data_IF_216893330354
#
_entry.id   IF_216893330354
#
_cell.length_a   1.000
_cell.length_b   1.000
_cell.length_c   1.000
_cell.angle_alpha   90.00
_cell.angle_beta   90.00
_cell.angle_gamma   90.00
#
_symmetry.space_group_name_H-M   'P 1'
#
loop_
_entity.id
_entity.type
_entity.pdbx_description
1 polymer ?
#
# COMPACT_ATOMS: atom_id res chain seq x y z
N UNK A 1 18.62 -11.90 19.02
CA UNK A 1 18.47 -13.07 18.38
C UNK A 1 19.50 -14.41 17.68
N UNK A 2 19.55 -14.85 17.77
CA UNK A 2 20.68 -16.20 16.99
C UNK A 2 20.24 -16.35 15.78
N UNK A 3 21.52 -15.91 14.83
CA UNK A 3 20.93 -16.39 13.15
C UNK A 3 21.22 -17.61 13.03
N UNK A 4 20.24 -18.56 12.12
CA UNK A 4 20.98 -20.16 11.71
C UNK A 4 21.66 -19.56 10.13
N UNK A 5 22.42 -20.75 10.31
CA UNK A 5 23.07 -21.00 8.89
C UNK A 5 22.17 -21.98 8.08
N UNK A 6 22.78 -22.60 6.72
CA UNK A 6 22.22 -23.98 6.41
C UNK A 6 23.38 -24.71 6.43
N UNK A 7 23.11 -25.74 7.02
CA UNK A 7 23.89 -26.64 7.82
C UNK A 7 24.25 -26.36 9.69
N UNK A 8 23.84 -25.55 9.92
CA UNK A 8 23.95 -25.66 11.16
C UNK A 8 22.94 -26.71 12.06
N UNK A 9 23.89 -27.08 13.26
CA UNK A 9 23.00 -28.52 13.83
C UNK A 9 22.18 -27.94 14.97
N UNK A 10 21.21 -28.47 15.62
CA UNK A 10 20.77 -28.48 17.60
C UNK A 10 19.95 -30.01 17.21
N UNK A 11 19.03 -29.30 18.22
CA UNK A 11 18.08 -30.14 19.19
C UNK A 11 17.07 -29.58 18.98
N UNK A 12 15.90 -30.34 18.61
CA UNK A 12 14.76 -30.24 18.73
C UNK A 12 13.45 -31.66 18.99
N UNK A 13 12.08 -31.05 19.34
CA UNK A 13 11.28 -32.25 19.68
C UNK A 13 10.77 -32.82 18.65
N UNK A 14 10.73 -33.62 18.19
CA UNK A 14 10.53 -34.18 16.62
C UNK A 14 9.01 -34.88 16.87
N UNK A 15 7.67 -34.53 16.58
CA UNK A 15 6.45 -34.87 16.76
C UNK A 15 6.11 -36.45 15.77
N UNK A 16 6.92 -36.81 14.97
CA UNK A 16 7.07 -37.79 14.17
C UNK A 16 7.99 -39.07 14.67
N UNK A 17 9.10 -38.68 15.52
CA UNK A 17 9.66 -39.73 15.96
C UNK A 17 9.70 -39.95 17.72
N UNK A 18 8.47 -38.62 18.79
CA UNK A 18 8.01 -38.76 19.70
C UNK A 18 9.36 -38.76 20.84
N UNK A 19 10.70 -37.77 20.59
CA UNK A 19 11.68 -37.64 21.26
C UNK A 19 12.38 -36.57 20.49
N UNK A 20 13.17 -36.29 21.47
CA UNK A 20 14.67 -35.04 21.08
C UNK A 20 15.31 -35.58 20.17
N UNK A 21 15.51 -34.97 19.35
CA UNK A 21 16.08 -35.37 18.20
C UNK A 21 17.33 -34.03 17.43
N UNK A 22 18.50 -34.80 17.28
CA UNK A 22 19.08 -33.84 16.61
C UNK A 22 18.90 -33.19 14.93
N UNK A 23 18.88 -32.17 14.84
CA UNK A 23 18.43 -31.44 13.39
C UNK A 23 19.67 -30.66 12.68
N UNK A 24 19.52 -30.75 11.42
CA UNK A 24 19.95 -29.91 10.54
C UNK A 24 19.40 -28.75 9.88
N UNK A 25 19.70 -27.56 9.90
CA UNK A 25 19.19 -26.40 9.12
C UNK A 25 19.12 -26.67 7.64
N UNK A 26 18.42 -26.35 6.81
CA UNK A 26 18.40 -26.50 5.57
C UNK A 26 17.34 -25.70 5.36
N UNK A 27 17.29 -25.33 3.53
CA UNK A 27 16.36 -24.57 2.76
C UNK A 27 15.40 -25.45 2.00
N UNK A 28 14.12 -25.45 2.84
CA UNK A 28 12.80 -25.98 2.13
C UNK A 28 11.51 -25.36 1.80
N UNK A 29 10.79 -26.29 1.22
CA UNK A 29 9.51 -25.40 0.59
C UNK A 29 8.26 -26.32 1.67
N UNK A 30 7.50 -25.39 2.58
CA UNK A 30 6.64 -26.01 3.72
C UNK A 30 5.57 -25.45 3.77
N UNK A 31 4.45 -26.38 3.37
CA UNK A 31 3.14 -26.29 3.27
C UNK A 31 2.32 -25.84 4.76
N UNK A 32 1.61 -24.99 4.62
CA UNK A 32 0.90 -24.01 5.67
C UNK A 32 -0.26 -25.40 6.42
N UNK A 33 -0.15 -25.50 7.52
CA UNK A 33 -0.99 -26.75 8.20
C UNK A 33 -2.48 -26.57 7.90
N UNK A 34 -3.00 -25.34 7.38
CA UNK A 34 -4.49 -24.95 6.86
C UNK A 34 -4.31 -25.76 5.78
N UNK A 35 -3.62 -26.39 4.40
CA UNK A 35 -3.55 -26.71 3.02
C UNK A 35 -3.40 -25.30 2.16
N UNK A 36 -3.68 -24.12 2.65
CA UNK A 36 -3.94 -23.13 2.01
C UNK A 36 -2.47 -22.21 1.83
N UNK A 37 -1.27 -22.83 1.03
CA UNK A 37 -0.01 -21.97 0.70
C UNK A 37 0.63 -23.13 1.09
N UNK A 38 1.92 -22.08 0.88
CA UNK A 38 3.30 -23.01 0.70
C UNK A 38 4.42 -21.60 0.67
N UNK A 39 5.08 -21.93 2.11
CA UNK A 39 6.26 -20.89 2.19
C UNK A 39 7.67 -21.54 2.02
N UNK A 40 7.69 -20.65 0.20
CA UNK A 40 8.99 -21.40 -0.48
C UNK A 40 10.56 -20.55 0.27
N UNK A 41 11.48 -21.88 -0.31
CA UNK A 41 12.75 -22.03 0.35
C UNK A 41 12.94 -21.03 1.50
N UNK A 42 12.60 -21.17 2.66
CA UNK A 42 12.83 -21.37 3.73
C UNK A 42 13.55 -21.80 4.53
N UNK A 43 14.57 -21.19 5.64
CA UNK A 43 15.20 -22.20 6.42
C UNK A 43 14.75 -22.98 7.23
N UNK A 44 14.75 -24.19 7.94
CA UNK A 44 14.12 -24.84 8.48
C UNK A 44 14.96 -25.91 8.86
N UNK A 45 15.02 -26.19 10.57
CA UNK A 45 15.49 -27.28 11.26
C UNK A 45 14.82 -28.56 10.84
N UNK A 46 15.89 -29.58 10.23
CA UNK A 46 15.18 -30.93 9.74
C UNK A 46 15.64 -31.71 10.53
N UNK A 47 14.56 -32.91 10.83
CA UNK A 47 14.80 -33.83 11.39
C UNK A 47 16.11 -35.18 11.01
N UNK A 48 17.49 -35.08 11.50
CA UNK A 48 17.67 -35.94 11.10
C UNK A 48 17.73 -37.43 11.11
N UNK A 49 16.45 -38.10 11.68
CA UNK A 49 16.14 -39.34 11.68
C UNK A 49 14.92 -39.53 10.60
N UNK A 50 13.71 -38.86 10.47
CA UNK A 50 12.88 -38.98 9.70
C UNK A 50 12.85 -38.05 8.69
N UNK A 51 13.71 -37.26 8.40
CA UNK A 51 13.92 -36.03 7.60
C UNK A 51 12.71 -34.73 7.73
N UNK A 52 11.49 -35.14 8.07
CA UNK A 52 10.38 -33.95 8.92
C UNK A 52 10.80 -32.51 8.90
N UNK A 53 10.17 -31.69 8.74
CA UNK A 53 10.35 -30.23 9.74
C UNK A 53 10.01 -29.90 10.84
N UNK A 54 11.04 -29.60 11.87
CA UNK A 54 10.69 -29.86 13.31
C UNK A 54 10.72 -28.45 13.90
N UNK A 55 11.84 -27.58 13.07
CA UNK A 55 11.75 -26.15 13.68
C UNK A 55 11.73 -25.27 12.60
N UNK A 56 11.00 -23.98 12.76
CA UNK A 56 11.58 -22.78 11.69
C UNK A 56 12.06 -21.96 12.78
N UNK A 57 13.01 -21.24 12.05
CA UNK A 57 14.09 -20.16 13.10
C UNK A 57 13.29 -19.07 12.78
N UNK A 58 13.23 -18.15 13.71
CA UNK A 58 12.64 -16.42 13.59
C UNK A 58 12.62 -16.02 12.64
N UNK A 59 14.37 -15.83 11.48
CA UNK A 59 14.46 -15.15 10.61
C UNK A 59 13.53 -15.67 9.16
N UNK A 60 13.27 -16.50 9.49
CA UNK A 60 12.51 -17.40 7.89
C UNK A 60 10.78 -16.87 8.51
N UNK A 61 10.21 -15.99 9.81
CA UNK A 61 8.74 -15.89 9.53
C UNK A 61 8.47 -14.21 8.50
N UNK A 62 9.56 -13.91 8.22
CA UNK A 62 8.98 -12.47 6.83
C UNK A 62 8.67 -13.47 5.81
N UNK A 63 9.48 -14.74 5.05
CA UNK A 63 8.62 -15.30 3.83
C UNK A 63 7.46 -15.78 3.97
N UNK A 64 7.15 -16.88 5.46
CA UNK A 64 5.98 -17.29 5.70
C UNK A 64 4.94 -16.37 6.16
N UNK A 65 4.89 -14.99 6.36
CA UNK A 65 4.06 -13.64 6.41
C UNK A 65 3.69 -13.51 5.10
N UNK A 66 5.25 -13.26 4.08
CA UNK A 66 4.63 -12.88 2.44
C UNK A 66 4.02 -13.31 1.85
N UNK A 67 4.20 -15.32 2.25
CA UNK A 67 2.88 -16.01 1.42
C UNK A 67 1.44 -16.39 1.80
N UNK A 68 1.53 -15.83 3.45
CA UNK A 68 -0.26 -15.70 3.48
C UNK A 68 -0.35 -13.88 3.56
N UNK A 69 -0.71 -14.25 1.80
CA UNK A 69 -1.12 -12.86 0.78
C UNK A 69 -1.50 -12.02 1.76
N UNK A 70 -1.15 -11.39 1.93
CA UNK A 70 -1.45 -9.58 2.51
C UNK A 70 -3.07 -9.98 2.01
N UNK A 71 -4.45 -9.74 2.36
CA UNK A 71 -5.62 -9.21 1.98
C UNK A 71 -5.34 -7.98 1.21
N UNK A 72 -5.12 -7.66 -0.12
CA UNK A 72 -4.98 -6.51 -0.75
C UNK A 72 -6.69 -5.73 -0.53
N UNK A 73 -6.90 -4.84 0.07
CA UNK A 73 -8.25 -3.89 0.89
C UNK A 73 -8.42 -3.35 -1.03
N UNK A 74 -9.54 -3.42 -1.17
CA UNK A 74 -9.95 -2.40 -2.61
C UNK A 74 -10.75 -0.89 -2.11
N UNK A 75 -9.80 -0.03 -2.51
CA UNK A 75 -10.64 1.11 -2.42
C UNK A 75 -11.12 1.50 -3.67
N UNK A 76 -12.58 2.15 -3.64
CA UNK A 76 -13.29 2.24 -5.26
C UNK A 76 -14.12 3.79 -5.12
N UNK A 77 -14.09 4.14 -6.04
CA UNK A 77 -14.57 5.66 -6.00
C UNK A 77 -15.12 5.89 -7.29
N UNK A 78 -16.19 6.63 -7.35
CA UNK A 78 -16.85 7.38 -8.87
C UNK A 78 -16.48 8.83 -8.69
N UNK A 79 -15.64 9.67 -9.48
CA UNK A 79 -15.36 10.62 -9.37
C UNK A 79 -15.47 11.32 -10.91
N UNK A 80 -16.15 13.25 -10.65
CA UNK A 80 -16.08 13.91 -12.00
C UNK A 80 -14.39 13.28 -12.74
N UNK A 81 -14.49 13.44 -13.73
CA UNK A 81 -12.99 13.07 -14.41
C UNK A 81 -12.04 13.77 -14.19
N UNK A 82 -12.42 15.35 -14.75
CA UNK A 82 -11.52 16.54 -13.95
C UNK A 82 -10.42 16.38 -12.85
N UNK A 83 -10.98 15.48 -11.60
CA UNK A 83 -10.50 15.08 -10.32
C UNK A 83 -9.30 14.22 -10.97
N UNK A 84 -9.60 13.31 -11.97
CA UNK A 84 -8.55 12.24 -11.80
C UNK A 84 -7.65 12.75 -13.05
N UNK A 85 -8.14 13.73 -14.29
CA UNK A 85 -7.03 14.72 -14.85
C UNK A 85 -6.70 15.24 -14.21
N UNK A 86 -6.98 15.86 -12.98
CA UNK A 86 -5.34 17.12 -12.09
C UNK A 86 -5.04 16.09 -11.59
N UNK A 87 -5.06 14.76 -10.81
CA UNK A 87 -4.31 13.77 -10.06
C UNK A 87 -3.46 13.13 -11.13
N UNK A 88 -3.64 12.83 -12.40
CA UNK A 88 -2.61 12.25 -13.46
C UNK A 88 -1.81 13.37 -13.99
N UNK A 89 -2.24 14.32 -13.70
CA UNK A 89 -1.36 16.22 -14.52
C UNK A 89 -0.18 15.97 -12.93
N UNK A 90 -0.98 15.69 -11.71
CA UNK A 90 0.11 16.13 -10.83
C UNK A 90 1.19 14.95 -10.90
N UNK A 91 1.04 13.81 -10.93
CA UNK A 91 1.50 12.56 -10.90
C UNK A 91 2.93 12.92 -12.21
N UNK A 92 2.60 13.49 -13.11
CA UNK A 92 2.97 13.22 -14.52
C UNK A 92 4.16 14.74 -13.86
N UNK A 93 3.56 15.78 -13.73
CA UNK A 93 4.51 17.38 -12.85
C UNK A 93 5.63 16.67 -11.95
N UNK A 94 5.61 15.16 -11.10
CA UNK A 94 6.40 14.90 -9.74
C UNK A 94 7.30 14.13 -10.77
N UNK A 95 6.99 13.38 -11.85
CA UNK A 95 7.52 12.12 -12.54
C UNK A 95 6.85 11.70 -13.55
N UNK A 96 7.74 12.26 -14.88
CA UNK A 96 7.33 12.17 -16.05
C UNK A 96 6.46 11.31 -16.58
N UNK A 97 7.29 9.79 -16.13
CA UNK A 97 6.89 8.33 -16.52
C UNK A 97 5.72 7.79 -15.44
N UNK A 98 5.66 8.82 -15.00
CA UNK A 98 4.03 8.37 -13.81
C UNK A 98 2.86 7.83 -14.30
N UNK A 99 2.63 6.87 -14.76
CA UNK A 99 0.88 6.01 -14.91
C UNK A 99 0.00 5.54 -13.81
N UNK A 100 -0.96 5.42 -13.89
CA UNK A 100 -1.83 5.18 -13.11
C UNK A 100 -1.52 4.23 -12.08
N UNK A 101 -0.71 3.17 -12.10
CA UNK A 101 0.09 2.49 -10.97
C UNK A 101 0.51 3.08 -10.14
N UNK A 102 1.15 4.22 -10.41
CA UNK A 102 1.68 5.08 -9.07
C UNK A 102 0.56 6.02 -8.36
N UNK A 103 -0.80 6.16 -8.97
CA UNK A 103 -1.85 6.59 -7.67
C UNK A 103 -1.80 6.43 -6.40
N UNK A 104 -1.87 4.89 -6.04
CA UNK A 104 -2.08 4.51 -4.87
C UNK A 104 -0.61 4.89 -4.19
N UNK A 105 0.14 5.11 -4.71
CA UNK A 105 1.35 5.80 -3.69
C UNK A 105 1.30 6.88 -3.58
N UNK A 106 0.99 8.27 -4.38
CA UNK A 106 0.46 9.35 -3.84
C UNK A 106 -0.72 9.57 -2.85
N UNK A 107 -1.48 8.74 -3.17
CA UNK A 107 -2.73 8.82 -1.76
C UNK A 107 -2.33 7.71 -0.72
N UNK A 108 -1.22 7.17 -0.86
CA UNK A 108 -0.48 6.95 0.43
C UNK A 108 0.14 7.31 1.21
N UNK A 109 0.89 8.34 0.48
CA UNK A 109 1.70 9.66 1.20
C UNK A 109 0.61 10.48 1.98
N UNK A 110 -0.38 10.66 1.20
CA UNK A 110 -1.66 12.25 1.58
C UNK A 110 -2.47 11.00 2.75
N UNK A 111 -2.28 9.62 2.58
CA UNK A 111 -3.02 8.94 3.76
C UNK A 111 -2.30 8.97 5.03
N UNK A 112 -1.15 8.97 5.13
CA UNK A 112 -0.42 8.85 5.86
C UNK A 112 -0.15 9.99 6.55
N UNK A 113 -0.01 11.58 6.09
CA UNK A 113 -0.19 12.46 6.55
C UNK A 113 -0.89 13.19 7.62
N UNK A 114 -1.10 13.99 8.18
CA UNK A 114 -1.83 14.13 9.36
C UNK A 114 -3.21 14.96 8.83
N UNK A 115 -4.29 14.31 9.04
CA UNK A 115 -5.36 15.19 9.02
C UNK A 115 -5.12 17.02 8.54
N UNK A 116 -5.42 17.67 7.76
CA UNK A 116 -5.31 19.13 7.39
C UNK A 116 -6.56 19.79 7.72
N UNK A 117 -6.62 20.33 8.60
CA UNK A 117 -8.16 20.80 8.94
C UNK A 117 -8.81 21.56 8.22
N UNK A 118 -7.77 21.92 6.92
CA UNK A 118 -8.50 22.70 5.56
C UNK A 118 -8.81 22.17 4.91
N UNK A 119 -8.79 20.07 4.53
CA UNK A 119 -8.91 19.35 3.83
C UNK A 119 -10.74 19.76 2.44
N UNK A 120 -11.68 19.76 3.16
CA UNK A 120 -12.73 20.46 2.96
C UNK A 120 -12.57 21.71 2.18
N UNK A 121 -12.65 22.92 3.19
CA UNK A 121 -11.98 24.10 2.10
C UNK A 121 -11.34 24.00 1.01
N UNK A 122 -10.24 23.15 1.49
CA UNK A 122 -9.83 23.30 -0.27
C UNK A 122 -10.33 22.46 -1.27
N UNK A 123 -11.19 21.54 -1.20
CA UNK A 123 -11.87 20.73 -1.97
C UNK A 123 -13.30 21.68 -2.22
N UNK A 124 -13.75 22.55 -1.28
CA UNK A 124 -14.66 23.63 -1.82
C UNK A 124 -14.16 24.73 -2.68
N UNK A 125 -13.44 25.20 -2.50
CA UNK A 125 -12.37 26.43 -3.11
C UNK A 125 -12.40 25.34 -4.94
N UNK A 126 -11.78 24.19 -4.85
CA UNK A 126 -11.39 23.54 -6.21
C UNK A 126 -13.21 23.54 -6.93
N UNK A 127 -13.96 23.21 -6.05
CA UNK A 127 -14.93 22.72 -7.11
C UNK A 127 -15.56 24.23 -7.47
N UNK A 128 -15.65 25.28 -6.76
CA UNK A 128 -15.96 26.65 -7.11
C UNK A 128 -15.04 27.17 -8.23
N UNK A 129 -13.84 26.84 -8.12
CA UNK A 129 -13.20 27.27 -9.09
C UNK A 129 -13.29 26.44 -10.59
N UNK A 130 -13.88 25.46 -10.48
CA UNK A 130 -13.98 24.57 -11.58
C UNK A 130 -15.84 24.64 -12.03
N UNK A 131 -16.24 25.06 -11.62
CA UNK A 131 -17.53 25.79 -11.81
C UNK A 131 -17.39 27.18 -12.32
N UNK A 132 -17.00 27.60 -11.94
CA UNK A 132 -16.52 29.43 -12.68
C UNK A 132 -15.87 29.02 -14.12
N UNK A 133 -15.10 28.20 -14.14
CA UNK A 133 -14.39 28.06 -15.14
C UNK A 133 -14.95 27.43 -16.67
N UNK A 134 -16.24 26.34 -15.86
CA UNK A 134 -17.27 26.07 -17.10
C UNK A 134 -17.86 26.75 -16.91
N UNK A 135 -18.87 27.86 -16.75
CA UNK A 135 -19.70 29.22 -16.32
C UNK A 135 -18.66 30.03 -17.97
N UNK A 136 -17.55 30.53 -17.23
CA UNK A 136 -16.85 31.51 -18.19
C UNK A 136 -16.72 30.73 -19.41
N UNK A 137 -17.00 29.42 -20.10
CA UNK A 137 -16.32 28.86 -21.20
C UNK A 137 -17.75 28.44 -21.69
N UNK A 138 -18.92 28.66 -20.98
CA UNK A 138 -20.02 28.37 -21.57
C UNK A 138 -20.21 27.09 -21.64
N UNK A 139 -19.44 25.75 -20.79
CA UNK A 139 -19.12 24.28 -20.85
C UNK A 139 -20.77 23.63 -20.10
N UNK A 140 -21.32 22.74 -21.05
CA UNK A 140 -22.49 22.12 -20.43
C UNK A 140 -22.04 22.04 -18.81
N UNK A 141 -22.98 21.66 -17.82
CA UNK A 141 -22.92 21.20 -16.32
C UNK A 141 -22.50 19.96 -15.92
N UNK A 142 -22.81 18.86 -17.17
CA UNK A 142 -22.94 17.52 -16.74
C UNK A 142 -21.49 16.95 -17.08
N UNK A 143 -20.95 16.91 -15.89
CA UNK A 143 -19.25 15.78 -15.67
C UNK A 143 -19.50 14.89 -16.38
N UNK A 144 -18.61 14.77 -16.97
CA UNK A 144 -17.99 12.85 -17.71
C UNK A 144 -17.48 12.53 -16.13
N UNK A 145 -17.73 11.11 -15.53
CA UNK A 145 -17.82 10.65 -14.05
C UNK A 145 -17.06 9.24 -14.64
N UNK A 146 -15.56 8.90 -13.66
CA UNK A 146 -14.82 8.38 -14.22
C UNK A 146 -14.64 7.50 -13.05
N UNK A 147 -13.92 6.36 -12.77
CA UNK A 147 -13.71 5.11 -11.55
C UNK A 147 -12.23 5.15 -11.08
N UNK A 148 -12.14 5.74 -9.92
CA UNK A 148 -10.87 5.10 -9.16
C UNK A 148 -11.09 4.09 -8.95
N UNK A 149 -10.36 3.36 -8.67
CA UNK A 149 -9.89 1.56 -8.56
C UNK A 149 -8.69 1.34 -7.96
N UNK A 150 -8.19 1.28 -6.78
CA UNK A 150 -7.00 0.58 -6.19
C UNK A 150 -6.84 -0.36 -4.96
N UNK A 151 -5.93 -1.35 -5.19
CA UNK A 151 -5.63 -2.27 -4.53
C UNK A 151 -4.33 -1.82 -3.65
N UNK A 152 -4.93 -1.87 -1.72
CA UNK A 152 -3.92 -1.41 -0.94
C UNK A 152 -3.81 -2.36 -0.16
N UNK A 153 -2.34 -2.36 0.87
CA UNK A 153 -2.10 -3.34 1.63
C UNK A 153 -3.35 -2.97 3.08
N UNK A 154 -2.84 -3.75 4.15
CA UNK A 154 -3.64 -3.44 5.07
C UNK A 154 -3.49 -1.89 5.90
N UNK A 155 -2.18 -1.26 5.93
CA UNK A 155 -1.26 0.06 6.33
C UNK A 155 -2.22 0.81 6.05
N UNK A 156 -1.98 0.61 4.57
CA UNK A 156 -2.72 2.26 3.79
C UNK A 156 -4.14 2.00 4.14
N UNK A 157 -4.75 1.00 4.28
CA UNK A 157 -6.25 1.21 4.20
C UNK A 157 -6.52 1.62 5.91
N UNK A 158 -5.94 0.97 6.64
CA UNK A 158 -6.24 1.45 7.99
C UNK A 158 -5.44 3.51 8.26
N UNK A 159 -4.76 4.25 7.52
CA UNK A 159 -4.84 4.95 7.15
C UNK A 159 -5.66 6.02 6.61
N UNK A 160 -6.42 5.35 5.81
CA UNK A 160 -7.21 6.02 5.46
C UNK A 160 -8.63 6.29 6.41
N UNK A 161 -8.95 4.61 7.42
CA UNK A 161 -10.27 4.55 7.86
C UNK A 161 -9.68 6.12 9.08
N UNK A 162 -8.25 6.34 9.51
CA UNK A 162 -8.03 6.97 10.35
C UNK A 162 -8.82 8.20 9.72
N UNK A 163 -8.29 8.51 8.67
CA UNK A 163 -8.22 10.16 7.52
C UNK A 163 -10.08 10.13 7.81
N UNK A 164 -10.74 9.16 7.51
CA UNK A 164 -12.04 9.05 7.01
C UNK A 164 -13.03 9.11 8.73
N UNK A 165 -12.60 8.79 9.86
CA UNK A 165 -12.85 8.99 11.06
C UNK A 165 -12.55 10.26 11.62
N UNK A 166 -11.21 10.99 11.30
CA UNK A 166 -11.25 12.40 11.58
C UNK A 166 -11.96 13.49 11.05
N UNK A 167 -11.91 13.23 9.97
CA UNK A 167 -12.29 14.09 9.01
C UNK A 167 -14.17 14.23 8.73
N UNK A 168 -14.95 12.61 9.43
CA UNK A 168 -15.85 12.49 9.15
C UNK A 168 -16.57 12.75 7.57
N UNK A 169 -15.50 12.76 6.47
CA UNK A 169 -16.06 12.94 5.66
C UNK A 169 -16.41 11.15 4.61
N UNK A 170 -17.13 11.41 3.52
CA UNK A 170 -17.33 9.90 3.03
C UNK A 170 -15.99 9.78 2.25
N UNK A 171 -15.94 8.48 1.82
CA UNK A 171 -14.21 8.03 0.86
C UNK A 171 -14.38 8.90 -0.21
N UNK A 172 -15.66 9.28 -0.81
CA UNK A 172 -15.92 9.82 -2.34
C UNK A 172 -15.48 11.83 -2.37
N UNK A 173 -15.68 12.08 -1.38
CA UNK A 173 -15.19 13.50 -0.65
C UNK A 173 -13.86 13.75 -0.37
N UNK A 174 -13.49 12.47 0.54
CA UNK A 174 -11.98 12.58 1.32
C UNK A 174 -10.98 12.48 -0.25
N UNK A 175 -11.40 11.70 -0.88
CA UNK A 175 -10.21 11.27 -2.55
C UNK A 175 -10.67 12.60 -2.94
N UNK A 176 -11.61 13.49 -3.19
CA UNK A 176 -11.65 14.67 -4.18
C UNK A 176 -10.83 15.73 -2.85
N UNK A 177 -11.04 15.68 -1.52
CA UNK A 177 -10.33 16.82 -1.31
C UNK A 177 -9.01 16.42 -1.65
N UNK A 178 -8.36 14.94 -0.71
CA UNK A 178 -6.69 14.95 -1.05
C UNK A 178 -6.26 15.61 -2.62
N UNK A 179 -7.24 14.68 -3.58
CA UNK A 179 -6.85 15.43 -4.94
C UNK A 179 -6.33 16.70 -5.07
N UNK A 180 -7.50 17.51 -4.30
CA UNK A 180 -7.39 19.44 -4.73
C UNK A 180 -6.79 19.88 -3.97
N UNK A 181 -5.84 18.26 -2.31
CA UNK A 181 -4.70 19.11 -2.15
C UNK A 181 -3.70 18.84 -2.99
N UNK A 182 -3.47 18.05 -3.34
CA UNK A 182 -2.47 17.37 -4.10
C UNK A 182 -1.93 18.28 -5.02
N UNK A 183 -3.16 19.06 -5.83
CA UNK A 183 -2.98 20.33 -7.37
C UNK A 183 -2.44 21.53 -6.02
N UNK A 184 -2.71 21.94 -5.28
CA UNK A 184 -2.13 23.06 -4.39
C UNK A 184 -0.22 22.56 -4.31
N UNK A 185 -0.62 21.61 -3.57
CA UNK A 185 1.16 21.20 -3.21
C UNK A 185 1.99 21.01 -4.82
N UNK A 186 1.58 20.65 -5.86
CA UNK A 186 2.14 20.31 -6.61
C UNK A 186 2.12 21.14 -7.69
N UNK A 187 1.05 21.78 -8.44
CA UNK A 187 0.67 22.71 -9.61
C UNK A 187 0.81 24.18 -9.38
N UNK A 188 -0.15 24.58 -8.06
CA UNK A 188 -0.39 25.68 -7.57
C UNK A 188 0.52 26.66 -6.69
N UNK A 189 1.91 26.72 -7.34
CA UNK A 189 2.67 27.33 -6.49
C UNK A 189 3.89 26.13 -5.50
N UNK A 190 3.08 25.03 -5.53
CA UNK A 190 4.03 24.43 -5.38
C UNK A 190 4.73 24.14 -3.98
N UNK A 191 5.10 23.06 -3.30
CA UNK A 191 5.04 22.98 -2.00
C UNK A 191 6.19 22.05 -1.87
N UNK A 192 8.09 22.26 -1.99
CA UNK A 192 9.06 21.69 -2.84
C UNK A 192 9.72 20.41 -2.26
N UNK A 193 9.11 20.67 -0.48
CA UNK A 193 9.20 19.48 0.03
C UNK A 193 8.78 18.36 -0.33
N UNK A 194 7.45 18.38 -0.40
CA UNK A 194 6.28 17.36 -0.78
C UNK A 194 6.46 16.96 -2.05
N UNK A 195 6.80 17.68 -3.08
CA UNK A 195 7.26 17.11 -4.43
C UNK A 195 8.81 16.46 -4.20
N UNK A 196 9.70 16.99 -3.86
CA UNK A 196 10.84 16.54 -3.58
C UNK A 196 10.52 14.78 -2.82
N UNK A 197 9.82 14.63 -1.72
CA UNK A 197 9.05 13.02 -1.45
C UNK A 197 8.60 12.24 -1.90
N UNK A 198 7.53 13.00 -2.88
CA UNK A 198 6.52 12.52 -3.73
C UNK A 198 7.64 11.48 -5.15
N UNK A 199 8.49 12.73 -5.37
CA UNK A 199 9.48 12.61 -6.00
C UNK A 199 10.31 11.18 -6.10
N UNK A 200 10.75 11.08 -4.44
CA UNK A 200 11.69 10.17 -4.33
C UNK A 200 10.74 8.38 -3.88
N UNK A 201 9.20 9.06 -3.43
CA UNK A 201 8.59 7.82 -3.78
C UNK A 201 8.13 7.14 -5.11
N UNK A 202 7.89 7.93 -5.73
CA UNK A 202 7.89 7.76 -7.38
C UNK A 202 8.59 6.97 -7.85
N UNK A 203 10.29 7.38 -7.99
CA UNK A 203 11.15 6.60 -8.31
C UNK A 203 11.28 5.17 -7.60
N UNK A 204 11.18 5.08 -6.07
CA UNK A 204 11.03 3.42 -5.67
C UNK A 204 9.93 2.66 -6.69
N UNK A 205 8.44 3.58 -6.92
CA UNK A 205 7.72 2.52 -7.00
C UNK A 205 7.30 2.16 -8.36
N UNK A 206 8.36 3.02 -9.72
CA UNK A 206 8.69 2.35 -10.84
C UNK A 206 9.22 1.62 -11.11
#
# INVERSE_FOLDING_TARGET
MKLFLQGDRGKALCEHCQQIVGITYLRRDVPFSDGNGLARDILVGVCDQCATTVAIPPQSTPAIKETRKQSLTSIEARLPAVYLDVLDATMHCVAPDAGVQLRKLFFGYYFSAPPASSLEQVHEGFAAYLAEQAEARQLPAVQAMKRLSLKVNHYVAEDLARLLQATRMTQTELLKSLIAQMRLDVLEGGNPAVIAELRQLARLGL
#
